data_IF_572855137355
#
_entry.id   IF_572855137355
#
_cell.length_a   1.000
_cell.length_b   1.000
_cell.length_c   1.000
_cell.angle_alpha   90.00
_cell.angle_beta   90.00
_cell.angle_gamma   90.00
#
_symmetry.space_group_name_H-M   'P 1'
#
loop_
_entity.id
_entity.type
_entity.pdbx_description
1 polymer ?
#
# COMPACT_ATOMS: atom_id res chain seq x y z
N UNK A 1 -13.61 42.22 -44.67
CA UNK A 1 -13.79 42.32 -43.35
C UNK A 1 -14.12 40.84 -42.82
N UNK A 2 -12.55 39.68 -42.64
CA UNK A 2 -11.44 39.90 -42.47
C UNK A 2 -11.15 39.92 -40.82
N UNK A 3 -11.72 39.12 -40.10
CA UNK A 3 -10.81 38.86 -38.55
C UNK A 3 -10.62 37.11 -38.75
N UNK A 4 -10.04 36.25 -39.60
CA UNK A 4 -9.90 34.55 -39.34
C UNK A 4 -8.49 34.48 -39.58
N UNK A 5 -7.21 35.18 -39.62
CA UNK A 5 -6.33 34.86 -40.16
C UNK A 5 -4.78 35.51 -39.03
N UNK A 6 -5.00 35.36 -37.91
CA UNK A 6 -3.42 36.10 -37.30
C UNK A 6 -3.64 35.00 -35.77
N UNK A 7 -3.69 33.52 -36.12
CA UNK A 7 -3.40 32.58 -35.33
C UNK A 7 -2.58 31.90 -35.96
N UNK A 8 -1.66 32.11 -36.76
CA UNK A 8 -0.66 31.43 -37.01
C UNK A 8 0.78 31.47 -37.24
N UNK A 9 1.48 32.04 -36.16
CA UNK A 9 2.63 31.66 -36.06
C UNK A 9 2.83 31.87 -34.53
N UNK A 10 3.67 31.02 -34.18
CA UNK A 10 5.03 30.25 -34.36
C UNK A 10 5.18 29.03 -33.06
N UNK A 11 4.49 27.98 -32.87
CA UNK A 11 5.10 27.10 -32.05
C UNK A 11 6.19 26.08 -33.00
N UNK A 12 7.65 26.66 -32.84
CA UNK A 12 8.64 26.07 -33.32
C UNK A 12 8.62 24.59 -32.25
N UNK A 13 8.24 23.59 -33.13
CA UNK A 13 8.37 22.63 -32.55
C UNK A 13 10.03 21.65 -32.27
N UNK A 14 10.16 22.30 -30.75
CA UNK A 14 10.95 21.85 -30.38
C UNK A 14 10.87 19.88 -30.23
N UNK A 15 11.49 19.39 -31.40
CA UNK A 15 11.67 17.22 -30.93
C UNK A 15 11.77 17.45 -30.14
N UNK A 16 11.11 16.69 -28.78
CA UNK A 16 11.30 15.75 -27.35
C UNK A 16 12.58 15.19 -28.02
N UNK A 17 13.38 15.59 -27.13
CA UNK A 17 14.87 15.07 -27.08
C UNK A 17 14.62 13.86 -26.52
N UNK A 18 15.24 12.50 -27.12
CA UNK A 18 14.68 11.32 -26.88
C UNK A 18 15.05 11.58 -25.13
N UNK A 19 14.61 10.32 -24.18
CA UNK A 19 15.08 10.24 -22.90
C UNK A 19 16.76 10.11 -23.09
N UNK A 20 17.57 10.50 -22.40
CA UNK A 20 18.83 10.49 -22.61
C UNK A 20 19.19 9.19 -21.95
N UNK A 21 19.45 8.24 -22.63
CA UNK A 21 20.23 6.96 -22.04
C UNK A 21 20.74 6.75 -21.36
N UNK A 22 20.41 6.63 -20.03
CA UNK A 22 21.00 7.14 -18.47
C UNK A 22 22.29 6.10 -19.18
N UNK A 23 23.68 7.08 -19.00
CA UNK A 23 24.74 6.50 -18.94
C UNK A 23 25.36 5.23 -18.42
N UNK A 24 25.19 4.25 -18.22
CA UNK A 24 25.56 2.60 -17.60
C UNK A 24 26.93 2.89 -17.04
N UNK A 25 28.03 3.56 -17.80
CA UNK A 25 29.27 3.45 -17.65
C UNK A 25 29.66 4.35 -16.42
N UNK A 26 28.83 5.02 -15.96
CA UNK A 26 29.31 5.88 -14.65
C UNK A 26 28.12 5.77 -13.28
N UNK A 27 27.23 4.72 -13.67
CA UNK A 27 27.17 4.11 -11.97
C UNK A 27 27.88 3.54 -11.68
N UNK A 28 28.81 2.49 -12.44
CA UNK A 28 29.65 1.94 -11.58
C UNK A 28 30.90 2.31 -10.68
N UNK A 29 30.94 3.44 -11.19
CA UNK A 29 31.97 4.27 -10.07
C UNK A 29 31.40 5.46 -9.00
N UNK A 30 30.48 5.07 -8.50
CA UNK A 30 29.83 5.51 -6.94
C UNK A 30 29.81 4.68 -6.35
N UNK A 31 30.38 5.05 -4.85
CA UNK A 31 30.28 4.31 -4.02
C UNK A 31 28.70 4.08 -3.33
N UNK A 32 28.63 2.55 -2.35
CA UNK A 32 27.73 2.20 -2.45
C UNK A 32 26.74 3.09 -1.47
N UNK A 33 27.15 4.05 -0.69
CA UNK A 33 26.57 5.21 0.14
C UNK A 33 25.98 6.08 -0.84
N UNK A 34 26.90 6.33 -2.44
CA UNK A 34 26.64 7.50 -3.23
C UNK A 34 25.12 7.17 -3.98
N UNK A 35 25.13 5.71 -4.56
CA UNK A 35 24.20 5.39 -5.20
C UNK A 35 23.18 5.09 -3.97
N UNK A 36 22.63 4.43 -2.70
CA UNK A 36 22.27 4.81 -1.99
C UNK A 36 21.33 6.42 -1.94
N UNK A 37 22.19 7.32 -1.77
CA UNK A 37 21.97 8.73 -1.43
C UNK A 37 20.99 9.10 -2.91
N UNK A 38 21.38 8.88 -4.40
CA UNK A 38 20.84 8.59 -5.69
C UNK A 38 19.31 8.42 -5.76
N UNK A 39 19.59 6.73 -5.12
CA UNK A 39 18.03 6.13 -5.18
C UNK A 39 17.15 7.03 -4.02
N UNK A 40 17.26 7.50 -3.28
CA UNK A 40 16.58 8.37 -2.13
C UNK A 40 15.84 9.99 -2.63
N UNK A 41 16.88 10.02 -4.31
CA UNK A 41 15.86 11.27 -5.27
C UNK A 41 14.78 10.70 -5.93
N UNK A 42 13.72 10.85 -5.31
CA UNK A 42 12.11 10.33 -5.69
C UNK A 42 11.99 11.23 -7.15
N UNK A 43 11.49 10.73 -8.46
CA UNK A 43 11.23 11.33 -9.52
C UNK A 43 9.69 10.42 -9.81
N UNK A 44 8.72 11.38 -10.43
CA UNK A 44 7.15 10.70 -10.71
C UNK A 44 7.53 9.02 -11.30
N UNK A 45 8.05 9.17 -11.79
CA UNK A 45 8.10 7.41 -11.97
C UNK A 45 8.19 6.08 -11.24
N UNK A 46 9.52 6.66 -10.10
CA UNK A 46 10.05 5.67 -9.19
C UNK A 46 8.50 6.04 -7.92
N UNK A 47 7.75 7.18 -8.01
CA UNK A 47 7.10 7.52 -7.33
C UNK A 47 5.71 6.49 -7.90
N UNK A 48 5.54 6.43 -8.83
CA UNK A 48 3.74 5.90 -9.81
C UNK A 48 4.37 4.45 -9.66
N UNK A 49 5.34 3.88 -10.01
CA UNK A 49 5.98 2.63 -10.06
C UNK A 49 6.43 2.19 -8.83
N UNK A 50 5.99 2.56 -7.59
CA UNK A 50 6.65 2.24 -6.33
C UNK A 50 8.03 1.68 -6.17
N UNK A 51 8.81 2.41 -6.89
CA UNK A 51 10.45 1.91 -7.00
C UNK A 51 11.03 2.16 -5.59
N UNK A 52 11.49 1.49 -4.56
CA UNK A 52 12.16 1.50 -3.94
C UNK A 52 13.57 2.41 -3.73
N UNK A 53 14.53 2.52 -2.55
CA UNK A 53 15.68 2.60 -2.95
C UNK A 53 16.79 1.30 -2.92
N UNK A 54 17.81 1.60 -3.82
CA UNK A 54 18.60 0.95 -4.16
C UNK A 54 19.19 -0.24 -2.76
N UNK A 55 18.29 -0.84 -2.33
CA UNK A 55 19.04 -1.98 -0.73
C UNK A 55 20.03 -2.70 -1.61
N UNK A 56 20.36 -2.67 -2.51
CA UNK A 56 21.49 -3.56 -3.06
C UNK A 56 22.83 -3.10 -2.81
N UNK A 57 23.14 -1.37 -2.78
CA UNK A 57 23.99 -0.39 -2.13
C UNK A 57 23.99 -0.88 -0.77
N UNK A 58 22.87 -1.15 0.25
CA UNK A 58 22.71 -1.35 1.88
C UNK A 58 23.82 -2.31 2.04
N UNK A 59 23.79 -3.76 0.64
CA UNK A 59 24.45 -4.83 1.40
C UNK A 59 25.77 -4.66 0.78
N UNK A 60 26.43 -3.82 -0.16
CA UNK A 60 27.31 -3.71 -0.52
C UNK A 60 28.50 -2.78 0.08
N UNK A 61 27.72 -2.49 1.13
CA UNK A 61 28.32 -0.68 1.60
C UNK A 61 29.31 -1.85 2.77
N UNK A 62 30.09 -0.75 2.77
CA UNK A 62 31.61 -1.15 4.04
C UNK A 62 30.86 -0.67 5.09
N UNK A 63 31.08 -0.83 6.55
CA UNK A 63 30.82 -1.39 7.67
C UNK A 63 30.57 0.68 8.16
N UNK A 64 30.91 1.63 7.43
CA UNK A 64 31.29 2.89 7.67
C UNK A 64 30.01 3.44 7.12
N UNK A 65 30.35 3.33 5.56
CA UNK A 65 28.97 3.54 4.87
C UNK A 65 27.57 3.47 4.81
N UNK A 66 27.31 1.82 5.59
CA UNK A 66 26.32 1.29 6.36
C UNK A 66 26.20 2.22 7.39
N UNK A 67 26.84 2.16 8.28
CA UNK A 67 26.26 3.15 9.83
C UNK A 67 25.63 4.67 9.27
N UNK A 68 26.36 5.03 8.20
CA UNK A 68 25.72 6.73 7.50
C UNK A 68 24.57 6.61 6.81
N UNK A 69 24.37 5.53 5.81
CA UNK A 69 22.85 5.28 5.42
C UNK A 69 21.97 4.91 6.32
N UNK A 70 22.39 4.36 7.51
CA UNK A 70 21.61 4.23 8.54
C UNK A 70 21.17 5.56 9.63
N UNK A 71 22.15 6.32 9.91
CA UNK A 71 22.07 7.91 10.57
C UNK A 71 21.38 8.35 10.00
N UNK A 72 21.22 8.62 8.52
CA UNK A 72 20.75 9.46 7.56
C UNK A 72 19.05 9.29 7.36
N UNK A 73 18.53 7.35 7.62
CA UNK A 73 17.41 6.74 7.39
C UNK A 73 17.07 7.72 8.53
N UNK A 74 17.29 7.24 9.78
CA UNK A 74 16.73 7.52 11.48
C UNK A 74 16.74 9.21 11.38
N UNK A 75 17.60 10.10 10.83
CA UNK A 75 17.59 11.47 11.13
C UNK A 75 16.56 12.15 10.13
N UNK A 76 16.05 10.90 8.88
CA UNK A 76 14.91 11.44 8.40
C UNK A 76 13.47 11.02 9.15
N UNK A 77 12.99 10.21 10.25
CA UNK A 77 12.10 9.75 10.87
C UNK A 77 11.45 8.82 9.47
N UNK A 78 11.62 7.90 9.94
CA UNK A 78 10.64 7.22 8.41
C UNK A 78 9.38 7.45 8.16
N UNK A 79 9.39 7.94 6.79
CA UNK A 79 8.59 8.54 6.32
C UNK A 79 7.80 8.11 5.29
N UNK A 80 7.88 6.75 4.78
CA UNK A 80 7.30 6.10 3.90
C UNK A 80 7.97 4.75 4.24
N UNK A 81 7.46 3.82 3.23
CA UNK A 81 7.36 2.07 3.28
C UNK A 81 8.87 2.34 3.05
N UNK A 82 9.87 2.76 2.11
CA UNK A 82 11.28 2.54 1.47
C UNK A 82 12.12 3.07 2.68
N UNK A 83 11.89 3.95 3.73
CA UNK A 83 12.85 4.10 4.86
C UNK A 83 12.67 2.95 5.74
N UNK A 84 11.62 2.25 5.98
CA UNK A 84 11.13 1.04 6.96
C UNK A 84 11.79 -0.33 5.89
N UNK A 85 11.64 -0.29 4.50
CA UNK A 85 12.41 -1.17 3.98
C UNK A 85 14.11 -1.59 4.05
N UNK A 86 14.68 -0.05 3.79
CA UNK A 86 16.42 -0.11 4.06
C UNK A 86 16.48 -0.14 5.51
N UNK A 87 16.09 0.14 7.05
CA UNK A 87 15.94 0.02 7.92
C UNK A 87 16.29 -1.65 8.30
N UNK A 88 15.48 -2.32 7.70
CA UNK A 88 15.01 -3.40 7.43
C UNK A 88 16.39 -3.74 7.65
N UNK A 89 16.52 -3.56 6.13
CA UNK A 89 18.00 -4.74 5.34
C UNK A 89 19.09 -4.26 6.57
N UNK A 90 19.12 -3.11 6.98
CA UNK A 90 20.44 -2.52 7.70
C UNK A 90 20.59 -3.17 9.03
N UNK A 91 19.26 -3.74 9.72
CA UNK A 91 19.13 -4.81 10.78
C UNK A 91 20.15 -4.15 12.22
N UNK A 92 20.13 -3.60 12.03
CA UNK A 92 20.76 -2.96 13.95
C UNK A 92 20.33 -3.38 14.81
N UNK A 93 20.72 -2.78 15.93
CA UNK A 93 19.48 -2.56 17.36
C UNK A 93 19.06 -1.30 17.15
N UNK A 94 20.01 -0.53 16.78
CA UNK A 94 19.06 1.11 16.27
C UNK A 94 18.37 1.32 15.31
N UNK A 95 18.73 0.41 14.03
CA UNK A 95 17.52 0.70 13.45
C UNK A 95 15.86 -0.37 13.51
N UNK A 96 16.04 -1.32 14.47
CA UNK A 96 15.29 -1.89 14.55
C UNK A 96 14.38 -1.27 16.03
N UNK A 97 15.32 -0.37 16.72
CA UNK A 97 14.21 -0.02 17.87
C UNK A 97 13.71 1.11 17.48
N UNK A 98 13.91 1.97 15.53
CA UNK A 98 13.30 2.95 15.09
C UNK A 98 12.53 2.71 14.46
N UNK A 99 12.52 2.00 13.84
CA UNK A 99 11.11 0.72 12.87
C UNK A 99 10.10 0.31 14.14
N UNK A 100 10.64 -0.47 15.45
CA UNK A 100 9.26 -0.33 16.71
C UNK A 100 8.57 0.89 16.68
N UNK A 101 9.81 1.71 17.11
CA UNK A 101 8.80 3.21 16.86
C UNK A 101 8.28 4.10 16.34
N UNK A 102 7.93 3.82 14.69
CA UNK A 102 6.86 3.87 13.38
C UNK A 102 5.91 2.90 13.81
N UNK A 103 5.55 2.06 14.89
CA UNK A 103 4.59 1.70 15.06
C UNK A 103 3.24 2.86 15.44
N UNK A 104 4.22 3.98 16.44
CA UNK A 104 3.13 4.71 16.85
C UNK A 104 3.38 6.12 15.80
N UNK A 105 3.09 5.69 14.35
CA UNK A 105 3.11 6.89 13.04
C UNK A 105 1.76 7.35 13.20
N UNK A 106 1.07 8.28 12.71
CA UNK A 106 -0.29 8.43 12.90
C UNK A 106 -0.44 8.31 11.35
N UNK A 107 0.35 7.73 10.29
CA UNK A 107 0.02 7.11 8.94
C UNK A 107 0.24 5.51 9.45
N UNK A 108 -0.89 5.26 8.51
CA UNK A 108 -1.19 3.91 8.50
C UNK A 108 -0.37 2.99 7.82
N UNK A 109 0.39 3.65 6.29
CA UNK A 109 0.73 3.16 5.30
C UNK A 109 2.38 2.86 6.47
N UNK A 110 2.87 4.00 6.82
CA UNK A 110 4.25 3.39 7.67
C UNK A 110 4.14 2.47 8.61
N UNK A 111 3.02 2.31 9.05
CA UNK A 111 3.07 1.37 10.01
C UNK A 111 2.38 0.01 9.27
N UNK A 112 1.73 -0.54 8.18
CA UNK A 112 1.57 -1.23 7.19
C UNK A 112 3.20 -2.01 6.69
N UNK A 113 3.89 -0.95 6.14
CA UNK A 113 5.47 -1.18 6.20
C UNK A 113 6.12 -1.92 6.83
N UNK A 114 5.90 -1.35 8.13
CA UNK A 114 7.05 -2.09 9.31
C UNK A 114 6.12 -3.98 9.40
N UNK A 115 4.79 -3.57 9.56
CA UNK A 115 4.45 -5.25 8.97
C UNK A 115 4.46 -5.65 8.10
N UNK A 116 5.07 -5.36 6.69
CA UNK A 116 5.74 -6.09 5.81
C UNK A 116 6.95 -6.40 5.67
N UNK A 117 8.00 -5.63 5.85
CA UNK A 117 9.49 -5.38 5.83
C UNK A 117 10.22 -5.69 7.42
N UNK A 118 9.60 -6.14 8.32
CA UNK A 118 9.71 -6.35 10.06
C UNK A 118 9.16 -6.99 10.71
N UNK A 119 8.35 -8.37 10.18
CA UNK A 119 6.94 -8.81 10.57
C UNK A 119 7.60 -8.87 12.12
N UNK A 120 8.99 -9.53 12.02
CA UNK A 120 9.52 -10.10 13.46
C UNK A 120 9.67 -9.17 14.66
N UNK A 121 9.60 -7.50 14.17
CA UNK A 121 9.63 -6.53 15.48
C UNK A 121 8.54 -6.39 15.52
N UNK A 122 7.16 -6.72 15.90
CA UNK A 122 5.75 -6.47 15.97
C UNK A 122 5.32 -7.72 16.43
N UNK A 123 4.48 -7.47 17.45
CA UNK A 123 3.02 -8.72 17.75
C UNK A 123 2.35 -8.51 16.75
N UNK A 124 1.53 -10.00 17.20
CA UNK A 124 0.52 -10.49 15.84
C UNK A 124 -0.90 -9.30 16.66
N UNK A 125 -0.50 -9.23 17.75
CA UNK A 125 -1.70 -7.86 17.78
C UNK A 125 -1.42 -6.99 17.35
N UNK A 126 -0.65 -6.41 17.92
CA UNK A 126 -0.17 -4.83 16.75
C UNK A 126 0.04 -5.03 14.96
N UNK A 127 0.24 -5.75 14.76
CA UNK A 127 -0.10 -6.05 13.26
C UNK A 127 -1.79 -6.14 12.99
N UNK A 128 -2.14 -7.18 14.08
CA UNK A 128 -3.50 -6.67 13.57
C UNK A 128 -4.00 -5.70 13.72
N UNK A 129 -3.74 -5.05 14.44
CA UNK A 129 -4.23 -3.27 15.18
C UNK A 129 -4.05 -2.86 13.87
N UNK A 130 -2.82 -2.21 13.56
CA UNK A 130 -2.43 -2.02 12.48
C UNK A 130 -3.12 -2.13 10.97
N UNK A 131 -3.47 -3.30 10.81
CA UNK A 131 -4.43 -3.87 10.00
C UNK A 131 -6.12 -3.09 9.81
N UNK A 132 -6.46 -3.68 10.80
CA UNK A 132 -7.75 -2.97 11.52
C UNK A 132 -7.91 -1.39 11.36
N UNK A 133 -6.85 -1.03 11.74
CA UNK A 133 -6.81 0.41 11.45
C UNK A 133 -7.05 1.48 10.29
N UNK A 134 -5.76 0.56 9.32
CA UNK A 134 -5.93 0.85 8.14
C UNK A 134 -6.89 0.58 7.31
N UNK A 135 -7.64 -0.63 7.49
CA UNK A 135 -9.55 -1.00 7.14
C UNK A 135 -10.56 0.07 7.11
N UNK A 136 -10.05 0.90 8.04
CA UNK A 136 -11.17 1.60 8.85
C UNK A 136 -10.86 3.39 7.77
N UNK A 137 -10.02 3.23 7.36
CA UNK A 137 -9.36 4.84 6.76
C UNK A 137 -9.13 4.46 5.01
N UNK A 138 -8.64 4.01 4.84
CA UNK A 138 -7.94 3.36 3.27
C UNK A 138 -8.68 3.71 2.34
N UNK A 139 -8.24 4.03 1.56
CA UNK A 139 -9.53 4.39 -0.09
C UNK A 139 -8.59 4.18 -1.34
N UNK A 140 -9.59 3.85 -1.73
CA UNK A 140 -9.40 3.31 -3.36
C UNK A 140 -8.26 3.94 -3.99
N UNK A 141 -7.01 3.52 -4.87
CA UNK A 141 -5.84 4.00 -5.04
C UNK A 141 -5.08 4.86 -4.11
N UNK A 142 -5.06 5.09 -2.87
CA UNK A 142 -4.59 4.98 -1.48
C UNK A 142 -4.44 4.29 -0.82
N UNK A 143 -3.50 3.26 -0.68
CA UNK A 143 -3.00 2.18 -0.43
C UNK A 143 -3.60 0.94 0.22
N UNK A 144 -5.45 0.87 -0.27
CA UNK A 144 -6.28 -0.01 0.06
C UNK A 144 -5.81 -1.32 -0.71
N UNK A 145 -5.45 -1.07 -1.68
CA UNK A 145 -5.11 -2.58 -2.53
C UNK A 145 -3.92 -2.94 -1.98
N UNK A 146 -2.72 -2.71 -1.70
CA UNK A 146 -1.87 -3.02 -0.97
C UNK A 146 -2.11 -4.09 0.01
N UNK A 147 -3.05 -3.22 0.95
CA UNK A 147 -3.69 -3.47 2.60
C UNK A 147 -4.16 -5.03 2.05
N UNK A 148 -4.87 -5.11 1.14
CA UNK A 148 -5.86 -6.22 0.41
C UNK A 148 -5.01 -7.45 0.21
N UNK A 149 -3.81 -7.19 -0.01
CA UNK A 149 -2.49 -8.17 -0.68
C UNK A 149 -2.12 -8.51 0.45
N UNK A 150 -2.26 -7.62 1.36
CA UNK A 150 -1.32 -8.29 2.70
C UNK A 150 -2.43 -8.60 3.35
N UNK A 151 -3.45 -8.70 3.33
CA UNK A 151 -4.49 -9.18 3.99
C UNK A 151 -4.78 -10.94 3.81
N UNK A 152 -4.81 -10.50 2.71
CA UNK A 152 -4.72 -12.00 1.57
C UNK A 152 -3.73 -12.93 2.27
N UNK A 153 -2.26 -12.69 2.80
CA UNK A 153 -1.33 -13.85 3.59
C UNK A 153 -1.80 -13.41 4.71
N UNK A 154 -2.15 -12.32 5.46
CA UNK A 154 -2.39 -12.34 6.91
C UNK A 154 -3.82 -11.60 7.19
N UNK A 155 -5.05 -13.07 7.60
CA UNK A 155 -6.17 -12.71 7.92
C UNK A 155 -6.51 -13.53 9.53
N UNK A 156 -5.91 -13.28 10.53
CA UNK A 156 -6.14 -13.38 11.84
C UNK A 156 -7.95 -13.23 12.38
N UNK A 157 -9.10 -13.66 12.46
CA UNK A 157 -10.28 -13.54 13.09
C UNK A 157 -10.59 -12.44 13.48
N UNK A 158 -9.85 -11.38 14.21
CA UNK A 158 -10.07 -10.03 14.13
C UNK A 158 -10.04 -8.89 12.88
N UNK A 159 -9.21 -9.45 11.95
CA UNK A 159 -9.11 -8.71 10.54
C UNK A 159 -10.34 -9.08 9.36
N UNK A 160 -10.48 -10.41 9.64
CA UNK A 160 -12.05 -10.56 9.04
C UNK A 160 -13.30 -10.11 9.69
N UNK A 161 -13.24 -10.42 11.13
CA UNK A 161 -14.46 -9.30 12.04
C UNK A 161 -14.53 -8.24 10.62
N UNK A 162 -13.18 -7.32 11.07
CA UNK A 162 -13.19 -6.01 10.75
C UNK A 162 -13.48 -5.49 9.25
N UNK A 163 -13.06 -6.94 8.40
CA UNK A 163 -13.74 -6.72 6.91
C UNK A 163 -15.27 -6.96 7.27
N UNK A 164 -15.76 -7.56 8.10
CA UNK A 164 -17.23 -7.82 7.85
C UNK A 164 -17.74 -6.66 8.17
N UNK A 165 -17.64 -6.10 9.15
CA UNK A 165 -18.30 -5.05 10.11
C UNK A 165 -18.33 -3.75 8.58
N UNK A 166 -17.02 -3.53 8.03
CA UNK A 166 -16.50 -2.83 7.11
C UNK A 166 -17.39 -2.66 6.09
N UNK A 167 -18.16 -3.98 5.77
CA UNK A 167 -18.88 -3.91 4.59
C UNK A 167 -20.23 -2.94 5.11
N UNK A 168 -20.64 -3.17 6.13
CA UNK A 168 -21.72 -2.23 6.52
C UNK A 168 -21.66 -0.68 7.01
N UNK A 169 -20.17 -0.68 6.53
CA UNK A 169 -20.05 1.28 7.33
C UNK A 169 -19.46 2.08 6.55
N UNK A 170 -18.26 0.76 5.06
CA UNK A 170 -17.97 1.61 3.98
C UNK A 170 -18.99 1.56 2.88
N UNK A 171 -18.72 2.38 1.31
CA UNK A 171 -19.63 2.65 0.68
C UNK A 171 -18.68 2.40 -0.62
N UNK A 172 -19.68 1.99 -1.40
CA UNK A 172 -19.52 2.03 -2.82
C UNK A 172 -18.39 1.04 -3.25
N UNK A 173 -17.11 1.29 -3.61
CA UNK A 173 -15.88 0.50 -4.14
C UNK A 173 -15.59 -0.14 -3.22
N UNK A 174 -15.18 0.37 -2.03
CA UNK A 174 -14.52 -0.49 -0.70
C UNK A 174 -15.33 -1.59 -0.28
N UNK A 175 -16.85 -1.34 -0.06
CA UNK A 175 -17.76 -2.22 0.05
C UNK A 175 -17.68 -3.67 -0.68
N UNK A 176 -17.46 -3.08 -2.05
CA UNK A 176 -17.38 -4.34 -2.89
C UNK A 176 -15.71 -4.71 -3.15
N UNK A 177 -15.29 -4.35 -2.92
CA UNK A 177 -13.39 -4.87 -2.64
C UNK A 177 -13.52 -5.92 -1.07
N UNK A 178 -14.13 -5.61 -0.51
CA UNK A 178 -14.52 -6.14 1.37
C UNK A 178 -15.11 -6.99 0.91
N UNK A 179 -16.41 -7.17 0.37
CA UNK A 179 -16.98 -8.42 -0.57
C UNK A 179 -16.19 -9.74 -1.03
N UNK A 180 -15.46 -8.94 -1.91
CA UNK A 180 -14.94 -9.61 -2.92
C UNK A 180 -13.71 -10.60 -2.01
N UNK A 181 -12.91 -9.94 -1.21
CA UNK A 181 -11.51 -10.20 -0.24
C UNK A 181 -12.63 -11.48 0.30
N UNK A 182 -13.47 -11.13 1.38
CA UNK A 182 -14.20 -12.02 2.60
C UNK A 182 -14.74 -13.59 1.56
N UNK A 183 -15.14 -13.37 0.30
CA UNK A 183 -15.64 -14.24 -0.71
C UNK A 183 -13.95 -15.33 -1.20
N UNK A 184 -13.16 -14.49 -0.96
CA UNK A 184 -11.61 -15.61 -1.50
C UNK A 184 -11.28 -15.95 0.38
N UNK A 185 -11.30 -15.34 1.33
CA UNK A 185 -10.61 -15.69 2.36
C UNK A 185 -11.17 -17.11 2.71
N UNK A 186 -13.14 -17.09 2.74
CA UNK A 186 -13.82 -18.06 3.66
C UNK A 186 -13.58 -19.49 1.67
N UNK A 187 -12.58 -19.05 0.77
CA UNK A 187 -12.63 -20.40 -0.16
C UNK A 187 -13.92 -20.64 -0.90
N UNK A 188 -14.45 -19.64 -1.13
CA UNK A 188 -15.83 -19.44 -2.27
C UNK A 188 -15.87 -18.91 -3.41
N UNK A 189 -14.26 -18.37 -3.54
CA UNK A 189 -13.98 -17.75 -4.75
C UNK A 189 -12.46 -18.40 -4.80
N UNK A 190 -11.73 -19.45 -6.17
CA UNK A 190 -10.28 -19.16 -5.90
C UNK A 190 -9.51 -17.66 -6.21
N UNK A 191 -9.80 -16.88 -6.72
CA UNK A 191 -9.31 -15.78 -6.55
C UNK A 191 -9.81 -14.28 -5.98
N UNK A 192 -9.17 -13.45 -5.63
CA UNK A 192 -10.11 -12.37 -4.86
C UNK A 192 -11.44 -11.43 -6.06
N UNK A 193 -11.03 -11.32 -6.92
CA UNK A 193 -11.86 -10.88 -8.33
C UNK A 193 -12.75 -12.08 -8.83
N UNK A 194 -13.31 -13.18 -8.60
CA UNK A 194 -13.66 -13.57 -9.42
C UNK A 194 -15.03 -13.56 -10.02
N UNK A 195 -14.81 -13.28 -12.06
CA UNK A 195 -15.97 -12.92 -12.44
C UNK A 195 -17.22 -13.66 -12.64
N UNK A 196 -17.10 -14.62 -11.89
CA UNK A 196 -18.53 -15.38 -11.74
C UNK A 196 -18.95 -14.83 -10.81
N UNK A 197 -18.65 -14.31 -9.61
CA UNK A 197 -18.90 -13.65 -8.29
C UNK A 197 -19.48 -12.15 -8.73
N UNK A 198 -18.96 -11.44 -9.57
CA UNK A 198 -18.96 -9.76 -9.71
C UNK A 198 -20.24 -9.66 -10.08
N UNK A 199 -21.80 -10.15 -10.49
CA UNK A 199 -23.35 -9.62 -9.83
C UNK A 199 -23.36 -9.36 -8.29
N UNK A 200 -22.42 -10.69 -7.72
CA UNK A 200 -23.05 -10.80 -5.76
C UNK A 200 -22.33 -9.11 -5.72
N UNK A 201 -20.99 -9.10 -5.92
CA UNK A 201 -19.73 -7.71 -5.10
C UNK A 201 -20.72 -6.51 -5.75
N UNK A 202 -20.96 -6.42 -6.68
CA UNK A 202 -21.61 -5.18 -7.35
C UNK A 202 -23.15 -4.53 -6.68
N UNK A 203 -23.59 -6.33 -5.59
CA UNK A 203 -24.64 -5.52 -5.44
C UNK A 203 -24.15 -4.27 -4.05
N UNK A 204 -22.79 -4.02 -3.47
CA UNK A 204 -22.12 -3.28 -2.86
C UNK A 204 -21.86 -1.95 -3.32
N UNK A 205 -22.12 -1.90 -4.46
CA UNK A 205 -21.79 -0.72 -5.28
C UNK A 205 -23.33 0.16 -4.92
N UNK A 206 -23.11 0.66 -3.62
CA UNK A 206 -24.70 1.37 -2.91
C UNK A 206 -24.78 2.56 -2.50
N UNK A 207 -24.91 3.70 -2.17
CA UNK A 207 -24.84 4.45 -1.28
C UNK A 207 -26.35 4.04 -0.17
N UNK A 208 -27.46 3.22 -0.61
CA UNK A 208 -28.48 2.90 0.50
C UNK A 208 -28.29 2.12 0.88
N UNK A 209 -28.41 1.86 2.36
CA UNK A 209 -28.05 1.51 3.48
C UNK A 209 -28.73 -0.34 3.68
N UNK A 210 -30.19 -0.20 3.13
CA UNK A 210 -30.94 -0.92 3.11
C UNK A 210 -30.90 -1.99 1.87
N UNK A 211 -30.35 -1.59 0.68
CA UNK A 211 -29.93 -2.16 -0.35
C UNK A 211 -28.46 -2.92 0.03
N UNK A 212 -27.42 -2.25 0.62
CA UNK A 212 -26.52 -2.94 1.41
C UNK A 212 -26.59 -4.01 2.39
N UNK A 213 -27.60 -4.00 3.26
CA UNK A 213 -28.09 -4.57 4.39
C UNK A 213 -28.78 -5.96 3.99
N UNK A 214 -29.42 -5.67 2.55
CA UNK A 214 -30.16 -7.26 1.61
C UNK A 214 -28.56 -7.59 1.05
N UNK A 215 -27.77 -6.68 0.53
CA UNK A 215 -26.73 -7.93 -0.30
C UNK A 215 -25.96 -8.47 0.85
N UNK A 216 -25.54 -7.77 2.21
CA UNK A 216 -25.24 -8.23 3.47
C UNK A 216 -25.26 -9.84 3.97
N UNK A 217 -26.85 -9.57 3.85
CA UNK A 217 -27.51 -11.14 4.54
C UNK A 217 -27.14 -12.04 3.53
N UNK A 218 -27.32 -11.42 1.72
CA UNK A 218 -27.17 -12.88 0.91
C UNK A 218 -25.52 -13.02 1.21
N UNK A 219 -24.68 -11.95 0.91
CA UNK A 219 -23.04 -13.00 1.54
C UNK A 219 -23.03 -13.82 2.63
N UNK A 220 -23.26 -12.82 3.74
CA UNK A 220 -23.29 -13.90 5.08
C UNK A 220 -24.00 -15.16 4.71
N UNK A 221 -24.99 -15.50 3.89
CA UNK A 221 -25.47 -17.10 3.74
C UNK A 221 -24.98 -17.50 3.18
N UNK A 222 -24.51 -17.26 2.05
CA UNK A 222 -23.11 -17.68 1.03
C UNK A 222 -21.84 -18.14 1.45
N UNK A 223 -21.63 -17.61 2.45
CA UNK A 223 -20.26 -17.34 3.53
C UNK A 223 -20.32 -18.32 4.83
N UNK A 224 -21.86 -18.79 5.43
CA UNK A 224 -22.07 -19.84 6.28
C UNK A 224 -21.73 -18.81 7.52
N UNK A 225 -21.95 -17.50 7.31
CA UNK A 225 -21.93 -16.74 8.78
C UNK A 225 -23.12 -16.13 9.57
N UNK A 226 -23.73 -15.88 10.79
CA UNK A 226 -24.93 -15.25 10.88
C UNK A 226 -24.54 -13.77 10.80
N UNK A 227 -25.68 -13.43 9.92
CA UNK A 227 -25.76 -12.04 9.90
C UNK A 227 -25.78 -11.07 11.13
N UNK A 228 -27.14 -11.83 11.74
CA UNK A 228 -27.77 -10.96 12.46
C UNK A 228 -26.79 -10.47 13.71
N UNK A 229 -26.00 -11.38 13.93
CA UNK A 229 -24.60 -11.21 15.05
C UNK A 229 -24.43 -9.47 14.77
N UNK A 230 -24.12 -9.24 13.45
CA UNK A 230 -23.37 -7.40 12.81
C UNK A 230 -24.43 -7.02 12.80
N UNK A 231 -25.57 -7.26 12.64
CA UNK A 231 -26.79 -6.12 12.32
C UNK A 231 -27.24 -5.59 13.47
N UNK A 232 -27.45 -6.24 14.46
CA UNK A 232 -27.98 -6.33 16.20
C UNK A 232 -26.69 -4.62 16.51
N UNK A 233 -25.68 -4.64 16.07
CA UNK A 233 -24.88 -4.31 17.05
C UNK A 233 -24.40 -2.56 16.45
N UNK A 234 -26.01 -2.35 16.12
CA UNK A 234 -26.12 -0.92 15.90
C UNK A 234 -27.42 -0.17 16.38
#
# INVERSE_FOLDING_TARGET
MDNKEEYRQTIKETKPEKPNRLDHSNQSLLSPLQRFKKSMEVNYEKWHDGIGYDIDAIKLASPTERRAIEQLLIQHSPRDWRDVEALAEINTKRARETIKNTMKDPNSDVRAAVTRFAPTLVTDSERSQSVIEALRHAEVFSGLSHMLDDIEKYHPNEVREALITGILSREGDVAVLFAAMLFHLYGKAKEVFDMKQRPLFLLFSTENREERVKAFRRLCEQLDIDAEKYLASK
#
